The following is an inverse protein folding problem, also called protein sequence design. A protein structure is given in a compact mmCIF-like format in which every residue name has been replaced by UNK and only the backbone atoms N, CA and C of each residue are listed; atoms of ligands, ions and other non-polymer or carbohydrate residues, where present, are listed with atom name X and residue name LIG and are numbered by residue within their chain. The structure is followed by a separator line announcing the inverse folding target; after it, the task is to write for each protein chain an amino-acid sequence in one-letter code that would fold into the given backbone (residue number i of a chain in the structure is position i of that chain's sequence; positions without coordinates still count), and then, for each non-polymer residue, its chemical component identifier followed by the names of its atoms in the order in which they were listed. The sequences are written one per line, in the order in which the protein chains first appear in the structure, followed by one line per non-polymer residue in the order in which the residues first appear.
data_IF_242913290848
#
_entry.id   IF_242913290848
#
_cell.length_a   1.000
_cell.length_b   1.000
_cell.length_c   1.000
_cell.angle_alpha   90.00
_cell.angle_beta   90.00
_cell.angle_gamma   90.00
#
_symmetry.space_group_name_H-M   'P 1'
#
loop_
_entity.id
_entity.type
_entity.pdbx_description
1 polymer ?
#
# COMPACT_ATOMS: atom_id res chain seq x y z
N UNK A 1 7.44 -22.26 -24.45
CA UNK A 1 7.24 -22.42 -23.30
C UNK A 1 6.94 -20.81 -22.57
N UNK A 2 8.32 -19.98 -22.63
CA UNK A 2 8.51 -18.58 -22.19
C UNK A 2 7.56 -17.34 -23.00
N UNK A 3 7.26 -17.72 -24.02
CA UNK A 3 6.15 -16.99 -24.41
C UNK A 3 4.50 -17.04 -23.79
N UNK A 4 4.49 -18.24 -23.00
CA UNK A 4 3.17 -18.33 -22.60
C UNK A 4 3.13 -17.67 -21.14
N UNK A 5 3.98 -17.38 -20.66
CA UNK A 5 4.30 -17.17 -18.91
C UNK A 5 4.10 -15.34 -18.84
N UNK A 6 4.32 -14.70 -20.36
CA UNK A 6 4.37 -13.47 -20.54
C UNK A 6 6.01 -12.69 -19.86
N UNK A 7 6.95 -13.46 -19.65
CA UNK A 7 8.16 -13.16 -19.39
C UNK A 7 9.30 -11.91 -20.02
N UNK A 8 8.50 -12.27 -21.06
CA UNK A 8 9.61 -11.71 -22.35
C UNK A 8 9.58 -10.32 -22.16
N UNK A 9 8.97 -9.63 -21.54
CA UNK A 9 8.66 -8.35 -20.67
C UNK A 9 10.16 -8.18 -19.87
N UNK A 10 10.45 -8.91 -18.98
CA UNK A 10 10.97 -8.61 -17.64
C UNK A 10 12.48 -9.70 -18.21
N UNK A 11 12.53 -10.43 -19.16
CA UNK A 11 14.05 -11.12 -19.51
C UNK A 11 14.06 -11.05 -21.23
N UNK A 12 15.38 -10.76 -21.29
CA UNK A 12 15.68 -10.75 -22.43
C UNK A 12 17.07 -11.90 -22.18
N UNK A 13 16.76 -13.02 -23.52
CA UNK A 13 17.81 -13.98 -23.68
C UNK A 13 18.38 -14.13 -25.05
N UNK A 14 19.86 -13.80 -25.09
CA UNK A 14 20.59 -13.87 -26.36
C UNK A 14 20.95 -15.39 -26.30
N UNK A 15 21.16 -15.82 -27.15
CA UNK A 15 21.65 -17.00 -27.58
C UNK A 15 22.83 -16.92 -28.66
N UNK A 16 23.88 -17.35 -28.23
CA UNK A 16 25.26 -17.14 -28.92
C UNK A 16 25.88 -18.66 -29.27
N UNK A 17 25.93 -19.20 -30.87
CA UNK A 17 26.39 -20.34 -31.28
C UNK A 17 28.42 -20.32 -30.93
N UNK A 18 28.51 -21.26 -30.02
CA UNK A 18 30.20 -21.01 -29.45
C UNK A 18 30.40 -22.66 -29.82
N UNK A 19 30.91 -22.97 -30.84
CA UNK A 19 31.50 -24.27 -31.48
C UNK A 19 32.64 -24.40 -29.88
N UNK A 20 32.30 -25.84 -29.30
CA UNK A 20 33.27 -26.32 -28.52
C UNK A 20 34.10 -27.59 -28.59
N UNK A 21 35.04 -27.99 -28.32
CA UNK A 21 36.21 -29.08 -28.96
C UNK A 21 35.95 -29.90 -27.53
N UNK A 22 35.52 -31.00 -28.01
CA UNK A 22 34.94 -31.96 -26.39
C UNK A 22 36.09 -33.57 -27.09
N UNK A 23 37.33 -33.63 -26.41
CA UNK A 23 38.06 -34.46 -26.08
C UNK A 23 37.24 -35.50 -25.61
N UNK A 24 37.77 -37.17 -26.24
CA UNK A 24 37.18 -38.39 -25.63
C UNK A 24 38.37 -39.15 -25.17
N UNK A 25 38.65 -40.44 -24.84
CA UNK A 25 39.30 -41.19 -24.43
C UNK A 25 40.30 -41.66 -25.51
N UNK A 26 41.50 -41.68 -26.17
CA UNK A 26 42.46 -42.28 -26.93
C UNK A 26 42.21 -40.94 -28.17
N UNK A 27 42.21 -39.62 -27.46
CA UNK A 27 42.65 -38.50 -28.35
C UNK A 27 42.22 -37.86 -29.89
N UNK A 28 40.97 -38.56 -29.74
CA UNK A 28 39.88 -38.09 -30.68
C UNK A 28 39.30 -36.49 -30.17
N UNK A 29 38.94 -35.54 -30.46
CA UNK A 29 38.72 -34.25 -30.62
C UNK A 29 37.64 -34.35 -32.00
N UNK A 30 36.60 -33.82 -31.45
CA UNK A 30 35.49 -33.21 -32.58
C UNK A 30 34.91 -32.11 -31.94
N UNK A 31 34.16 -31.42 -32.97
CA UNK A 31 33.59 -29.90 -32.66
C UNK A 31 32.49 -30.40 -32.54
N UNK A 32 32.02 -29.73 -31.58
CA UNK A 32 30.60 -30.04 -31.22
C UNK A 32 29.57 -28.26 -31.23
N UNK A 33 29.08 -28.02 -32.58
CA UNK A 33 27.92 -27.06 -32.33
C UNK A 33 27.36 -26.72 -31.10
N UNK A 34 27.60 -26.07 -30.21
CA UNK A 34 27.03 -25.72 -28.52
C UNK A 34 26.61 -24.10 -28.34
N UNK A 35 25.86 -23.98 -27.91
CA UNK A 35 25.08 -22.85 -27.76
C UNK A 35 25.67 -22.33 -26.25
N UNK A 36 25.89 -21.18 -26.30
CA UNK A 36 25.73 -20.04 -25.22
C UNK A 36 24.61 -19.27 -25.01
N UNK A 37 24.01 -19.82 -23.77
CA UNK A 37 22.76 -18.88 -23.14
C UNK A 37 22.93 -17.84 -22.20
N UNK A 38 22.49 -16.03 -22.54
CA UNK A 38 23.32 -15.66 -22.21
C UNK A 38 21.34 -14.80 -21.57
N UNK A 39 21.59 -14.06 -20.24
CA UNK A 39 20.10 -13.53 -20.05
C UNK A 39 20.55 -12.07 -19.24
N UNK A 40 19.27 -11.54 -19.69
CA UNK A 40 19.53 -9.70 -18.62
C UNK A 40 18.01 -10.08 -18.15
N UNK A 41 17.89 -9.83 -17.08
CA UNK A 41 16.88 -9.19 -16.47
C UNK A 41 16.60 -7.94 -16.18
N UNK A 42 15.41 -7.28 -16.77
CA UNK A 42 14.84 -6.15 -16.25
C UNK A 42 14.59 -5.67 -14.95
N UNK A 43 14.92 -5.76 -14.18
CA UNK A 43 15.00 -5.23 -12.42
C UNK A 43 13.85 -3.76 -12.65
N UNK A 44 14.12 -2.56 -13.33
CA UNK A 44 13.29 -1.91 -13.20
C UNK A 44 11.70 -2.14 -13.97
N UNK A 45 11.67 -2.67 -14.75
CA UNK A 45 10.27 -3.62 -15.18
C UNK A 45 9.40 -4.26 -14.60
N UNK A 46 9.97 -5.44 -13.61
CA UNK A 46 9.55 -5.81 -12.19
C UNK A 46 9.41 -5.00 -11.33
N UNK A 47 10.19 -4.20 -10.76
CA UNK A 47 9.39 -3.20 -9.68
C UNK A 47 8.23 -2.16 -10.17
N UNK A 48 8.49 -1.61 -11.26
CA UNK A 48 7.24 -0.86 -11.78
C UNK A 48 5.90 -1.96 -11.73
N UNK A 49 6.06 -2.85 -11.88
CA UNK A 49 4.96 -4.20 -12.27
C UNK A 49 4.66 -4.37 -10.80
N UNK A 50 5.40 -4.36 -10.24
CA UNK A 50 5.14 -4.34 -8.45
C UNK A 50 4.42 -3.62 -8.22
N UNK A 51 4.83 -2.55 -8.27
CA UNK A 51 4.60 -0.97 -8.28
C UNK A 51 2.76 -0.90 -8.33
N UNK A 52 2.48 -1.35 -9.87
CA UNK A 52 1.37 -1.10 -10.60
C UNK A 52 0.24 -2.19 -10.10
N UNK A 53 0.38 -3.09 -9.79
CA UNK A 53 -0.08 -4.01 -8.75
C UNK A 53 -0.54 -3.64 -7.33
N UNK A 54 -0.35 -2.64 -6.71
CA UNK A 54 -0.78 -2.25 -5.33
C UNK A 54 -0.96 -0.27 -5.78
N UNK A 55 -1.24 -0.04 -6.93
CA UNK A 55 -1.64 1.10 -7.26
C UNK A 55 -3.53 0.81 -7.12
N UNK A 56 -4.59 1.76 -6.29
CA UNK A 56 -5.65 1.70 -5.84
C UNK A 56 -5.88 0.34 -4.89
N UNK A 57 -4.97 -0.16 -4.63
CA UNK A 57 -5.36 -0.67 -2.77
C UNK A 57 -4.87 0.02 -1.62
N UNK A 58 -6.11 0.05 -0.93
CA UNK A 58 -5.84 0.47 0.30
C UNK A 58 -5.49 -0.64 1.12
N UNK A 59 -4.43 -0.52 2.33
CA UNK A 59 -4.21 -1.59 2.80
C UNK A 59 -4.25 -1.12 4.52
N UNK A 60 -4.96 -1.85 5.77
CA UNK A 60 -5.01 -1.86 6.66
C UNK A 60 -3.92 -2.07 7.73
N UNK A 61 -3.51 -1.69 8.72
CA UNK A 61 -2.37 -2.40 9.53
C UNK A 61 -2.99 -2.49 10.81
N UNK A 62 -2.88 -3.08 11.68
CA UNK A 62 -3.27 -3.57 13.04
C UNK A 62 -2.16 -4.23 13.51
N UNK A 63 -2.66 -3.78 15.02
CA UNK A 63 -1.70 -4.56 16.10
C UNK A 63 -2.28 -5.78 16.38
N UNK A 64 -3.60 -6.22 16.09
CA UNK A 64 -4.45 -6.96 16.58
C UNK A 64 -3.87 -8.38 15.84
N UNK A 65 -4.42 -9.42 16.57
CA UNK A 65 -3.70 -10.59 15.61
C UNK A 65 -5.05 -11.28 14.48
N UNK A 66 -4.61 -11.78 13.75
CA UNK A 66 -5.82 -12.16 12.54
C UNK A 66 -7.03 -13.63 12.71
N UNK A 67 -6.16 -13.98 14.43
CA UNK A 67 -7.42 -15.04 15.36
C UNK A 67 -8.19 -14.18 16.09
N UNK A 68 -8.03 -12.72 16.38
CA UNK A 68 -8.71 -11.75 17.50
C UNK A 68 -10.00 -11.38 16.41
N UNK A 69 -10.00 -11.03 15.50
CA UNK A 69 -10.48 -10.09 14.73
C UNK A 69 -10.38 -10.09 13.70
N UNK A 70 -11.75 -10.24 12.47
CA UNK A 70 -11.77 -10.39 10.88
C UNK A 70 -11.52 -9.02 10.19
N UNK A 71 -10.85 -9.49 9.04
CA UNK A 71 -10.35 -8.00 8.12
C UNK A 71 -11.70 -7.12 7.92
N UNK A 72 -13.05 -7.46 7.64
CA UNK A 72 -14.22 -7.03 7.97
C UNK A 72 -14.43 -6.12 8.98
N UNK A 73 -13.98 -6.78 10.47
CA UNK A 73 -14.25 -5.86 11.34
C UNK A 73 -13.39 -4.55 11.39
N UNK A 74 -12.46 -5.06 11.27
CA UNK A 74 -11.27 -3.66 11.10
C UNK A 74 -11.49 -3.20 9.82
N UNK A 75 -11.56 -3.01 9.03
CA UNK A 75 -12.56 -1.93 8.14
C UNK A 75 -13.56 -1.09 8.65
N UNK A 76 -14.48 -1.72 9.33
CA UNK A 76 -15.56 -1.21 9.97
C UNK A 76 -15.06 -0.32 10.82
N UNK A 77 -14.36 -0.72 11.85
CA UNK A 77 -13.76 -0.04 12.88
C UNK A 77 -13.24 1.07 12.56
N UNK A 78 -12.54 1.22 11.28
CA UNK A 78 -11.89 2.29 10.72
C UNK A 78 -12.94 3.20 9.72
N UNK A 79 -13.74 2.94 9.37
CA UNK A 79 -14.87 3.83 8.90
C UNK A 79 -15.28 4.33 9.92
N UNK A 80 -15.63 4.02 11.26
CA UNK A 80 -16.21 4.62 12.43
C UNK A 80 -15.49 5.81 13.11
N UNK A 81 -14.24 6.12 12.27
CA UNK A 81 -13.58 7.23 12.51
C UNK A 81 -13.90 8.49 11.63
N UNK A 82 -15.12 8.26 10.24
CA UNK A 82 -15.56 9.34 10.21
C UNK A 82 -16.43 10.10 11.26
N UNK A 83 -17.05 9.08 12.10
CA UNK A 83 -18.21 9.68 13.16
C UNK A 83 -17.17 11.23 14.04
N UNK A 84 -16.06 11.32 13.74
CA UNK A 84 -15.03 11.83 14.62
C UNK A 84 -14.96 12.95 13.71
N UNK A 85 -15.00 13.06 12.24
CA UNK A 85 -15.17 14.05 11.26
C UNK A 85 -16.16 15.31 11.61
N UNK A 86 -17.49 14.21 11.53
CA UNK A 86 -18.93 14.33 11.61
C UNK A 86 -18.68 15.25 13.14
N UNK A 87 -18.71 14.95 14.15
CA UNK A 87 -18.29 15.69 15.29
C UNK A 87 -17.76 16.76 15.22
N UNK A 88 -16.41 16.90 14.49
CA UNK A 88 -15.69 18.00 14.33
C UNK A 88 -16.80 18.85 13.37
N UNK A 89 -17.42 18.45 12.49
CA UNK A 89 -18.21 19.32 11.41
C UNK A 89 -19.17 19.98 12.00
N UNK A 90 -19.95 19.27 13.11
CA UNK A 90 -21.47 19.80 13.55
C UNK A 90 -20.23 20.81 14.88
N UNK A 91 -18.92 21.13 15.51
CA UNK A 91 -18.66 21.09 16.42
C UNK A 91 -18.10 22.96 15.77
N UNK A 92 -17.94 22.61 14.49
CA UNK A 92 -17.34 24.00 13.60
C UNK A 92 -18.52 25.16 13.44
N UNK A 93 -19.47 23.90 12.83
CA UNK A 93 -20.62 24.81 11.96
C UNK A 93 -21.68 25.81 12.99
N UNK A 94 -22.27 23.97 14.38
CA UNK A 94 -23.54 24.74 14.73
C UNK A 94 -23.27 25.49 16.07
N UNK A 95 -22.18 24.72 16.57
CA UNK A 95 -21.50 25.12 17.64
C UNK A 95 -20.55 26.88 17.86
N UNK A 96 -20.63 27.35 16.70
CA UNK A 96 -19.81 28.38 16.08
C UNK A 96 -18.00 28.42 16.74
N UNK A 97 -17.38 27.39 16.66
CA UNK A 97 -16.39 27.44 17.38
C UNK A 97 -15.41 28.40 16.87
N UNK A 98 -15.57 28.22 15.66
CA UNK A 98 -14.68 29.55 14.83
C UNK A 98 -15.70 31.06 14.66
N UNK A 99 -15.21 32.29 14.34
CA UNK A 99 -14.24 32.79 15.19
C UNK A 99 -13.58 32.63 16.51
N UNK A 100 -12.45 31.89 16.45
CA UNK A 100 -11.68 32.24 18.17
C UNK A 100 -11.24 33.32 17.99
N UNK A 101 -12.04 34.52 18.59
CA UNK A 101 -10.86 36.13 18.56
C UNK A 101 -10.58 36.25 19.90
N UNK A 102 -10.22 34.95 20.51
CA UNK A 102 -9.40 35.31 21.85
C UNK A 102 -8.10 34.84 21.77
N UNK A 103 -7.07 36.04 22.07
CA UNK A 103 -5.38 35.85 21.72
C UNK A 103 -4.92 35.00 23.47
N UNK A 104 -5.56 34.41 24.77
CA UNK A 104 -4.96 34.22 25.58
C UNK A 104 -5.12 32.88 25.83
N UNK A 105 -4.09 32.32 25.16
CA UNK A 105 -4.47 30.52 25.56
C UNK A 105 -4.94 29.71 26.33
N UNK A 106 -5.40 30.08 27.61
CA UNK A 106 -6.21 29.72 28.95
C UNK A 106 -7.90 30.04 28.26
N UNK A 107 -8.07 31.19 27.84
CA UNK A 107 -9.63 31.26 27.18
C UNK A 107 -9.83 30.54 25.89
N UNK A 108 -9.03 30.20 24.79
CA UNK A 108 -8.96 29.20 23.82
C UNK A 108 -9.02 28.29 24.50
N UNK A 109 -9.07 28.00 25.62
CA UNK A 109 -8.64 26.51 26.01
C UNK A 109 -10.02 26.09 26.33
N UNK A 110 -10.98 27.42 27.47
CA UNK A 110 -12.32 26.96 27.51
C UNK A 110 -12.82 27.14 26.91
N UNK A 111 -12.90 28.11 25.42
CA UNK A 111 -13.66 27.61 24.53
C UNK A 111 -14.17 26.80 24.16
N UNK A 112 -12.65 25.96 23.12
CA UNK A 112 -12.87 24.61 22.80
C UNK A 112 -13.43 23.75 23.79
N UNK A 113 -13.09 23.70 24.91
CA UNK A 113 -13.49 22.80 26.20
C UNK A 113 -15.61 23.15 26.07
N UNK A 114 -16.18 23.89 26.22
CA UNK A 114 -17.27 24.04 26.36
C UNK A 114 -17.96 23.64 24.71
N UNK A 115 -17.73 24.32 23.95
CA UNK A 115 -18.37 23.80 22.72
C UNK A 115 -17.92 21.81 22.57
N UNK A 116 -17.31 21.40 23.07
CA UNK A 116 -17.49 20.12 22.89
C UNK A 116 -17.96 19.62 23.83
N UNK A 117 -18.34 20.18 25.31
CA UNK A 117 -19.31 19.40 26.14
C UNK A 117 -20.60 19.66 25.68
N UNK A 118 -20.92 20.97 24.73
CA UNK A 118 -22.55 21.38 24.50
C UNK A 118 -22.83 20.40 23.07
N UNK A 119 -21.27 20.16 22.39
CA UNK A 119 -21.64 18.72 21.56
C UNK A 119 -22.37 17.59 22.19
N UNK A 120 -21.50 17.27 23.19
CA UNK A 120 -21.99 15.90 23.73
C UNK A 120 -23.64 15.61 24.18
N UNK A 121 -23.84 16.87 24.68
CA UNK A 121 -25.38 17.83 25.37
C UNK A 121 -26.10 17.22 24.08
N UNK A 122 -25.63 18.01 23.25
CA UNK A 122 -26.63 18.05 21.42
C UNK A 122 -26.67 16.65 20.98
N UNK A 123 -25.59 15.80 20.82
CA UNK A 123 -25.70 14.45 20.45
C UNK A 123 -26.28 13.67 21.49
N UNK A 124 -26.51 14.01 22.48
CA UNK A 124 -27.60 12.92 23.60
C UNK A 124 -28.97 13.20 23.15
N UNK A 125 -28.96 14.63 23.32
CA UNK A 125 -30.32 14.97 22.70
C UNK A 125 -31.01 14.32 21.35
N UNK A 126 -29.78 14.15 20.41
CA UNK A 126 -30.32 14.02 18.81
C UNK A 126 -30.48 12.37 19.11
N UNK A 127 -29.61 11.99 19.99
CA UNK A 127 -30.01 10.04 19.82
C UNK A 127 -31.13 9.73 20.45
N UNK A 128 -31.71 10.38 21.59
CA UNK A 128 -33.10 10.19 22.11
C UNK A 128 -34.02 10.23 21.34
#
# INVERSE_FOLDING_TARGET
MLKRKQVKKFLTITIEQKPQTISRKKGMTREVQSFKLSYAIHKQALTLARELRQHGITSFISNLAGTEISSREIITWYRRKNNVEEAFHKIKSHLELRPVHLTRSKRVKAHVTICTLAYFLYSDMERR
#
